data_IF_193870595197
#
_entry.id   IF_193870595197
#
_cell.length_a   1.000
_cell.length_b   1.000
_cell.length_c   1.000
_cell.angle_alpha   90.00
_cell.angle_beta   90.00
_cell.angle_gamma   90.00
#
_symmetry.space_group_name_H-M   'P 1'
#
loop_
_entity.id
_entity.type
_entity.pdbx_description
1 polymer ?
#
# COMPACT_ATOMS: atom_id res chain seq x y z
N UNK A 1 -1.37 11.03 14.26
CA UNK A 1 -0.60 10.79 13.32
C UNK A 1 0.26 9.16 14.10
N UNK A 2 0.20 8.04 14.19
CA UNK A 2 1.24 6.68 15.10
C UNK A 2 2.52 7.19 14.75
N UNK A 3 3.57 7.65 15.73
CA UNK A 3 4.61 8.09 15.60
C UNK A 3 5.59 6.53 15.44
N UNK A 4 5.19 5.35 15.20
CA UNK A 4 5.30 3.97 14.76
C UNK A 4 5.37 4.14 13.66
N UNK A 5 3.71 4.24 12.79
CA UNK A 5 4.04 4.30 11.06
C UNK A 5 5.02 5.51 10.69
N UNK A 6 5.37 6.72 10.84
CA UNK A 6 6.02 7.81 10.27
C UNK A 6 7.49 7.05 10.82
N UNK A 7 7.76 6.64 11.32
CA UNK A 7 9.20 5.78 11.40
C UNK A 7 9.32 4.73 10.63
N UNK A 8 8.24 4.12 10.46
CA UNK A 8 8.69 3.00 9.39
C UNK A 8 8.54 3.74 7.48
N UNK A 9 7.68 4.56 7.35
CA UNK A 9 7.74 4.82 6.67
C UNK A 9 9.13 5.98 6.45
N UNK A 10 9.81 6.51 6.98
CA UNK A 10 11.41 7.18 7.13
C UNK A 10 12.21 5.83 6.78
N UNK A 11 12.23 4.52 7.48
CA UNK A 11 13.23 3.45 7.13
C UNK A 11 12.79 3.28 5.81
N UNK A 12 11.61 2.30 5.33
CA UNK A 12 11.42 2.40 4.11
C UNK A 12 12.04 3.06 2.64
N UNK A 13 11.76 5.03 3.11
CA UNK A 13 12.47 5.80 2.11
C UNK A 13 13.68 5.56 2.17
N UNK A 14 14.26 4.76 3.31
CA UNK A 14 15.68 4.39 2.97
C UNK A 14 16.39 3.09 2.32
N UNK A 15 15.69 2.19 2.94
CA UNK A 15 15.70 1.27 2.47
C UNK A 15 15.44 0.85 0.85
N UNK A 16 14.59 1.69 0.56
CA UNK A 16 13.62 1.71 -1.01
C UNK A 16 15.27 1.66 -1.88
N UNK A 17 16.08 3.09 -1.38
CA UNK A 17 17.36 3.04 -2.07
C UNK A 17 18.31 2.12 -2.42
N UNK A 18 18.95 1.27 -0.76
CA UNK A 18 19.22 0.46 -0.53
C UNK A 18 19.03 -0.71 -1.30
N UNK A 19 17.71 -1.07 -1.74
CA UNK A 19 17.13 -1.94 -2.65
C UNK A 19 17.51 -2.08 -4.29
N UNK A 20 16.94 -0.53 -4.56
CA UNK A 20 16.52 -0.49 -5.88
C UNK A 20 18.00 0.02 -6.62
N UNK A 21 18.93 0.65 -6.29
CA UNK A 21 20.08 0.81 -6.86
C UNK A 21 21.24 -0.68 -7.22
N UNK A 22 21.14 -1.38 -6.20
CA UNK A 22 21.60 -3.26 -6.58
C UNK A 22 20.89 -3.59 -7.52
N UNK A 23 19.41 -3.75 -7.73
CA UNK A 23 18.54 -4.09 -8.30
C UNK A 23 19.10 -3.81 -10.36
N UNK A 24 19.36 -2.10 -10.24
CA UNK A 24 19.92 -1.79 -11.40
C UNK A 24 21.42 -2.37 -11.88
N UNK A 25 22.01 -3.46 -10.70
CA UNK A 25 22.94 -4.09 -11.48
C UNK A 25 22.76 -5.82 -11.30
N UNK A 26 21.37 -5.62 -11.30
CA UNK A 26 20.87 -7.30 -10.98
C UNK A 26 21.17 -8.00 -9.85
N UNK A 27 21.64 -6.94 -8.94
CA UNK A 27 21.84 -7.99 -7.35
C UNK A 27 21.07 -7.76 -6.20
N UNK A 28 20.67 -8.76 -5.69
CA UNK A 28 19.84 -8.30 -4.48
C UNK A 28 20.40 -8.26 -3.15
N UNK A 29 20.24 -7.38 -3.06
CA UNK A 29 20.95 -6.52 -1.54
C UNK A 29 19.90 -7.64 -0.56
N UNK A 30 20.11 -8.96 -0.05
CA UNK A 30 19.34 -9.54 0.65
C UNK A 30 19.06 -9.19 2.46
N UNK A 31 20.05 -8.50 2.83
CA UNK A 31 20.01 -7.61 3.97
C UNK A 31 18.89 -6.26 3.87
N UNK A 32 18.49 -5.74 3.09
CA UNK A 32 17.74 -4.68 2.85
C UNK A 32 16.30 -4.71 2.34
N UNK A 33 16.51 -6.35 1.71
CA UNK A 33 14.99 -6.84 1.60
C UNK A 33 14.80 -7.78 3.11
N UNK A 34 15.51 -8.34 3.82
CA UNK A 34 15.35 -8.81 5.00
C UNK A 34 14.54 -7.81 5.79
N UNK A 35 14.89 -6.38 6.22
CA UNK A 35 14.36 -5.47 6.50
C UNK A 35 12.98 -4.92 6.37
N UNK A 36 12.69 -4.97 5.33
CA UNK A 36 11.62 -4.46 4.45
C UNK A 36 10.97 -5.31 4.40
N UNK A 37 11.33 -6.85 4.65
CA UNK A 37 9.96 -7.79 5.02
C UNK A 37 9.40 -7.76 6.16
N UNK A 38 10.24 -7.10 7.10
CA UNK A 38 10.13 -7.45 8.80
C UNK A 38 9.22 -5.87 8.73
N UNK A 39 9.64 -4.66 8.30
CA UNK A 39 8.72 -3.47 8.57
C UNK A 39 6.84 -4.05 7.75
N UNK A 40 7.14 -4.80 6.53
CA UNK A 40 5.78 -5.01 5.86
C UNK A 40 5.36 -5.89 6.83
N UNK A 41 5.79 -6.78 7.89
CA UNK A 41 5.27 -7.90 8.38
C UNK A 41 4.31 -6.77 9.91
N UNK A 42 5.44 -5.75 10.46
CA UNK A 42 4.92 -4.75 11.17
C UNK A 42 3.88 -3.82 10.81
N UNK A 43 4.28 -3.49 9.89
CA UNK A 43 2.93 -2.66 8.66
C UNK A 43 1.65 -3.41 9.15
N UNK A 44 1.70 -4.61 8.71
CA UNK A 44 0.24 -5.51 8.35
C UNK A 44 -0.33 -5.46 9.55
N UNK A 45 0.37 -5.25 10.75
CA UNK A 45 -0.21 -5.55 12.52
C UNK A 45 -1.05 -4.00 12.55
N UNK A 46 -0.09 -2.96 12.12
CA UNK A 46 -0.80 -1.37 12.33
C UNK A 46 -1.73 -0.85 11.52
N UNK A 47 -1.59 -1.84 10.33
CA UNK A 47 -2.95 -1.31 9.61
C UNK A 47 -4.02 -2.16 9.48
N UNK A 48 -3.97 -3.20 10.07
CA UNK A 48 -5.29 -4.22 10.90
C UNK A 48 -6.89 -3.39 10.64
N UNK A 49 -6.87 -2.77 11.51
CA UNK A 49 -7.69 -1.65 11.65
C UNK A 49 -7.73 -0.67 11.21
N UNK A 50 -6.70 0.09 10.22
CA UNK A 50 -6.30 1.19 9.98
C UNK A 50 -7.62 1.49 8.67
N UNK A 51 -8.28 2.63 8.10
CA UNK A 51 -9.27 2.59 7.07
C UNK A 51 -8.62 2.74 6.10
N UNK A 52 -7.34 3.84 6.25
CA UNK A 52 -6.48 4.68 5.55
C UNK A 52 -5.41 3.88 5.46
N UNK A 53 -4.59 4.07 4.26
CA UNK A 53 -3.45 3.60 4.10
C UNK A 53 -3.34 5.06 3.95
N UNK A 54 -1.38 5.55 3.99
CA UNK A 54 -1.04 6.62 3.99
C UNK A 54 -0.41 6.51 2.24
N UNK A 55 -0.58 7.48 1.71
CA UNK A 55 -0.22 7.34 -0.17
C UNK A 55 1.68 7.47 -0.23
N UNK A 56 2.09 7.56 0.51
CA UNK A 56 3.36 8.19 0.62
C UNK A 56 4.13 6.46 1.01
N UNK A 57 3.56 5.34 1.99
CA UNK A 57 4.03 3.94 2.05
C UNK A 57 3.33 2.83 0.69
N UNK A 58 2.51 3.60 -0.17
CA UNK A 58 1.63 2.47 -1.39
C UNK A 58 2.90 2.77 -1.84
N UNK A 59 3.33 4.38 -2.69
CA UNK A 59 4.11 4.85 -3.35
C UNK A 59 5.21 4.13 -3.24
N UNK A 60 6.34 4.19 -1.90
CA UNK A 60 7.14 2.96 -1.85
C UNK A 60 7.36 2.16 -2.03
N UNK A 61 6.47 1.29 -1.14
CA UNK A 61 6.20 -0.36 -1.52
C UNK A 61 5.90 -0.55 -3.26
N UNK A 62 5.08 0.09 -3.64
CA UNK A 62 4.69 -0.08 -5.02
C UNK A 62 6.28 0.14 -5.85
N UNK A 63 7.10 1.30 -5.54
CA UNK A 63 8.38 1.61 -6.17
C UNK A 63 9.42 0.79 -6.46
N UNK A 64 9.40 -0.65 -5.06
CA UNK A 64 10.68 -1.24 -4.72
C UNK A 64 10.11 -2.34 -5.72
N UNK A 65 8.53 -2.89 -5.17
CA UNK A 65 8.12 -3.82 -6.11
C UNK A 65 8.45 -3.91 -8.13
N UNK A 66 7.76 -2.48 -8.34
CA UNK A 66 8.14 -2.33 -9.89
C UNK A 66 9.40 -2.71 -10.20
N UNK A 67 10.65 -2.30 -9.52
CA UNK A 67 11.74 -1.89 -9.55
C UNK A 67 12.55 -3.22 -9.35
N UNK A 68 11.99 -4.27 -8.67
CA UNK A 68 11.71 -5.48 -9.06
C UNK A 68 11.79 -6.71 -9.92
N UNK A 69 10.51 -6.37 -10.28
CA UNK A 69 9.74 -7.04 -11.36
C UNK A 69 10.13 -6.63 -12.91
N UNK A 70 10.48 -5.27 -12.79
CA UNK A 70 10.81 -4.73 -13.68
C UNK A 70 12.60 -5.52 -14.58
N UNK A 71 13.30 -5.78 -13.45
CA UNK A 71 14.32 -6.23 -13.17
C UNK A 71 14.65 -7.24 -13.58
N UNK A 72 13.84 -8.16 -12.81
CA UNK A 72 13.80 -9.47 -13.06
C UNK A 72 13.49 -10.31 -14.84
N UNK A 73 12.69 -9.53 -15.33
CA UNK A 73 12.44 -9.54 -16.91
C UNK A 73 13.95 -9.46 -17.53
N UNK A 74 14.88 -8.93 -16.92
CA UNK A 74 15.94 -9.06 -18.18
C UNK A 74 17.16 -9.88 -17.83
N UNK A 75 16.97 -10.37 -16.47
CA UNK A 75 18.17 -11.94 -16.07
C UNK A 75 17.87 -12.76 -17.16
N UNK A 76 19.57 -13.40 -17.61
CA UNK A 76 19.40 -14.05 -18.42
C UNK A 76 19.70 -15.64 -18.09
N UNK A 77 20.31 -15.43 -16.64
CA UNK A 77 20.83 -16.60 -16.09
C UNK A 77 19.69 -17.20 -15.21
N UNK A 78 19.48 -18.97 -15.47
CA UNK A 78 18.31 -19.52 -14.40
C UNK A 78 18.73 -19.08 -12.68
N UNK A 79 19.94 -19.16 -12.41
CA UNK A 79 20.16 -19.60 -10.74
C UNK A 79 19.50 -17.46 -10.36
N UNK A 80 19.71 -16.86 -11.21
CA UNK A 80 19.85 -15.44 -10.61
C UNK A 80 18.61 -15.34 -11.02
N UNK A 81 17.60 -15.50 -12.00
CA UNK A 81 15.82 -15.24 -12.02
C UNK A 81 15.51 -16.00 -11.25
N UNK A 82 16.12 -17.14 -10.77
CA UNK A 82 14.83 -17.93 -10.08
C UNK A 82 15.05 -17.35 -8.07
N UNK A 83 16.60 -16.90 -8.40
CA UNK A 83 16.60 -15.74 -6.96
C UNK A 83 15.68 -14.57 -6.90
N UNK A 84 15.70 -13.65 -8.55
CA UNK A 84 14.58 -12.61 -8.47
C UNK A 84 12.87 -13.24 -8.13
N UNK A 85 13.16 -13.92 -8.72
CA UNK A 85 11.50 -14.46 -8.88
C UNK A 85 11.04 -15.15 -7.87
N UNK A 86 11.73 -15.77 -6.42
CA UNK A 86 11.51 -15.79 -5.40
C UNK A 86 11.38 -14.34 -4.32
N UNK A 87 12.09 -13.53 -4.19
CA UNK A 87 12.05 -11.97 -3.54
C UNK A 87 10.64 -11.33 -4.12
N UNK A 88 10.42 -11.71 -5.66
CA UNK A 88 9.23 -11.03 -6.13
C UNK A 88 8.09 -11.65 -6.03
N UNK A 89 8.06 -13.15 -5.57
CA UNK A 89 6.70 -14.01 -5.18
C UNK A 89 6.56 -13.01 -4.07
N UNK A 90 7.60 -13.16 -2.76
CA UNK A 90 7.27 -12.44 -1.29
C UNK A 90 6.67 -11.45 -1.43
N UNK A 91 7.31 -10.27 -2.36
CA UNK A 91 6.75 -9.13 -2.45
C UNK A 91 5.06 -9.26 -2.77
N UNK A 92 5.02 -9.72 -3.42
CA UNK A 92 3.60 -9.82 -3.86
C UNK A 92 2.34 -10.58 -2.46
N UNK A 93 3.18 -11.30 -2.21
CA UNK A 93 2.69 -12.06 -0.98
C UNK A 93 1.91 -10.82 0.30
N UNK A 94 3.31 -9.94 0.13
CA UNK A 94 3.21 -8.93 1.30
C UNK A 94 2.04 -7.58 1.04
N UNK A 95 2.41 -7.56 -0.31
CA UNK A 95 1.07 -6.70 -0.53
C UNK A 95 0.07 -6.96 -0.58
N UNK A 96 -0.37 -8.22 -0.87
CA UNK A 96 -1.52 -8.47 -0.85
C UNK A 96 -2.16 -8.47 0.80
N UNK A 97 -1.47 -9.08 1.48
CA UNK A 97 -1.59 -9.31 3.02
C UNK A 97 -1.65 -8.00 3.49
N UNK A 98 -1.13 -7.05 3.18
CA UNK A 98 -1.35 -5.13 3.77
C UNK A 98 -2.43 -4.37 2.86
N UNK A 99 -2.41 -4.74 1.45
CA UNK A 99 -3.54 -3.72 0.67
C UNK A 99 -4.80 -4.23 0.61
N UNK A 100 -4.93 -5.88 0.09
CA UNK A 100 -5.81 -6.53 -0.45
C UNK A 100 -6.78 -6.67 0.54
N UNK A 101 -6.58 -6.44 2.40
CA UNK A 101 -7.74 -6.78 2.78
C UNK A 101 -8.86 -5.53 2.47
N UNK A 102 -7.77 -4.16 2.32
CA UNK A 102 -8.32 -3.16 2.77
C UNK A 102 -9.05 -2.35 1.48
N UNK A 103 -8.90 -3.23 0.01
CA UNK A 103 -9.24 -3.16 -1.08
C UNK A 103 -10.68 -3.48 -1.13
N UNK A 104 -10.97 -4.77 -0.12
CA UNK A 104 -12.66 -5.05 0.02
C UNK A 104 -13.24 -4.06 0.85
N UNK A 105 -12.38 -3.46 1.68
CA UNK A 105 -13.30 -2.64 2.34
C UNK A 105 -13.36 -1.81 1.89
N UNK A 106 -12.88 -0.79 1.24
CA UNK A 106 -12.72 0.30 0.46
C UNK A 106 -14.69 -0.31 -0.70
N UNK A 107 -13.92 -1.64 -1.28
CA UNK A 107 -15.21 -1.77 -2.28
C UNK A 107 -16.83 -2.04 -1.83
N UNK A 108 -16.46 -2.40 -0.10
CA UNK A 108 -17.63 -2.84 0.20
C UNK A 108 -18.29 -1.45 1.33
N UNK A 109 -17.63 0.00 1.18
CA UNK A 109 -18.34 1.38 1.25
C UNK A 109 -18.95 1.72 0.24
N UNK A 110 -20.41 1.41 0.40
CA UNK A 110 -21.27 1.85 -0.60
C UNK A 110 -20.84 3.17 -0.48
N UNK A 111 -20.74 3.63 -1.62
CA UNK A 111 -20.92 5.20 -1.81
C UNK A 111 -22.68 5.79 -1.30
N UNK A 112 -22.01 6.22 -0.16
CA UNK A 112 -23.75 6.56 0.51
C UNK A 112 -24.53 7.72 -0.17
N UNK A 113 -25.09 7.26 -1.30
CA UNK A 113 -25.74 7.99 -2.23
C UNK A 113 -26.88 8.77 -1.80
N UNK A 114 -27.01 10.33 -2.67
CA UNK A 114 -28.00 11.05 -1.64
C UNK A 114 -29.33 10.53 -1.53
N UNK A 115 -29.52 9.51 -2.27
CA UNK A 115 -30.93 8.92 -2.08
C UNK A 115 -30.85 7.86 -0.92
N UNK A 116 -29.72 7.42 -0.71
CA UNK A 116 -29.38 6.45 0.51
C UNK A 116 -29.54 6.97 1.92
N UNK A 117 -28.80 8.33 1.66
CA UNK A 117 -29.04 9.22 3.17
C UNK A 117 -30.80 10.17 3.08
N UNK A 118 -31.26 10.68 1.91
CA UNK A 118 -32.85 10.62 1.85
C UNK A 118 -34.09 9.57 2.49
N UNK A 119 -33.41 8.48 2.03
CA UNK A 119 -34.53 7.48 2.52
C UNK A 119 -34.25 7.29 4.22
N UNK A 120 -32.73 7.02 4.45
CA UNK A 120 -32.54 7.08 6.06
C UNK A 120 -32.97 8.40 7.13
N UNK A 121 -32.97 9.38 6.48
CA UNK A 121 -33.20 10.97 6.97
C UNK A 121 -34.53 11.51 6.80
N UNK A 122 -35.47 10.76 5.91
CA UNK A 122 -37.00 11.29 5.85
C UNK A 122 -36.61 12.58 4.59
N UNK A 123 -35.31 12.95 4.15
CA UNK A 123 -35.46 14.25 3.65
C UNK A 123 -36.01 14.12 1.66
N UNK A 124 -36.68 14.64 1.49
CA UNK A 124 -37.60 14.45 0.08
C UNK A 124 -36.60 14.95 -0.61
N UNK A 125 -36.31 16.35 -0.04
CA UNK A 125 -35.26 17.20 -1.06
C UNK A 125 -33.69 16.87 -0.96
N UNK A 126 -32.82 16.85 -2.57
CA UNK A 126 -31.19 16.31 -2.56
C UNK A 126 -30.61 17.57 -2.40
N UNK A 127 -31.04 18.78 -2.27
CA UNK A 127 -30.61 19.58 -2.33
C UNK A 127 -30.41 19.88 -0.68
N UNK A 128 -31.21 20.00 0.03
CA UNK A 128 -30.97 20.17 1.61
C UNK A 128 -29.72 18.75 1.77
N UNK A 129 -29.91 17.95 1.29
CA UNK A 129 -28.77 17.22 1.90
C UNK A 129 -27.07 17.56 1.95
N UNK A 130 -27.18 18.66 0.52
CA UNK A 130 -26.14 18.65 -0.08
C UNK A 130 -25.71 20.17 0.77
N UNK A 131 -26.39 21.12 1.10
CA UNK A 131 -26.42 22.29 1.54
C UNK A 131 -26.19 21.76 3.42
N UNK A 132 -26.50 20.89 3.82
CA UNK A 132 -26.04 20.09 5.43
C UNK A 132 -24.95 19.87 5.33
N UNK A 133 -24.86 18.81 4.19
CA UNK A 133 -23.18 18.74 4.15
C UNK A 133 -21.72 19.74 4.58
N UNK A 134 -22.34 21.15 3.25
CA UNK A 134 -21.52 21.84 3.33
C UNK A 134 -21.59 22.43 4.63
N UNK A 135 -22.40 23.02 5.36
CA UNK A 135 -22.48 23.59 6.54
C UNK A 135 -21.52 22.81 7.80
N UNK A 136 -21.14 21.39 7.13
CA UNK A 136 -19.99 20.67 8.14
C UNK A 136 -19.02 20.61 8.10
N UNK A 137 -18.65 21.81 7.21
CA UNK A 137 -16.99 21.80 6.29
C UNK A 137 -16.57 23.42 6.15
N UNK A 138 -17.79 24.22 7.18
CA UNK A 138 -17.65 25.33 6.95
C UNK A 138 -17.60 25.69 8.97
#
# INVERSE_FOLDING_TARGET
MDKRMDQIIASLNTISLEIVVPLRKKVINKAAFSELFELMNELQKILYNEKFIQKELVEILFHVYTQLDMQANYIRTEEVKKEFTAYLTKMRSKMREIFGKNVQQNANMKETSVKDIMESSGITNPQEVIDGLKKLYD
#
